data_IF_854049105765
#
_entry.id   IF_854049105765
#
_cell.length_a   1.000
_cell.length_b   1.000
_cell.length_c   1.000
_cell.angle_alpha   90.00
_cell.angle_beta   90.00
_cell.angle_gamma   90.00
#
_symmetry.space_group_name_H-M   'P 1'
#
loop_
_entity.id
_entity.type
_entity.pdbx_description
1 polymer ?
#
# COMPACT_ATOMS: atom_id res chain seq x y z
N UNK A 1 -6.05 -8.97 7.73
CA UNK A 1 -6.27 -7.37 7.60
C UNK A 1 -4.67 -6.82 8.44
N UNK A 2 -3.95 -6.34 7.51
CA UNK A 2 -2.49 -5.64 8.00
C UNK A 2 -2.92 -4.12 8.20
N UNK A 3 -3.59 -3.74 9.05
CA UNK A 3 -3.81 -2.48 9.91
C UNK A 3 -2.51 -1.56 10.31
N UNK A 4 -1.74 -2.30 11.05
CA UNK A 4 -0.77 -2.28 11.12
C UNK A 4 0.65 -3.16 10.43
N UNK A 5 1.25 -2.96 9.90
CA UNK A 5 2.55 -3.40 9.82
C UNK A 5 3.70 -2.67 10.67
N UNK A 6 3.90 -3.68 11.66
CA UNK A 6 4.75 -3.44 13.07
C UNK A 6 6.04 -3.07 12.32
N UNK A 7 5.54 -1.85 12.36
CA UNK A 7 7.16 -0.92 12.15
C UNK A 7 8.53 -0.89 13.69
N UNK A 8 9.29 -1.19 13.56
CA UNK A 8 10.38 -1.04 14.73
C UNK A 8 10.81 0.20 14.67
N UNK A 9 10.17 1.30 15.70
CA UNK A 9 10.61 2.17 15.93
C UNK A 9 12.04 2.78 16.24
N UNK A 10 12.89 1.95 16.75
CA UNK A 10 14.05 2.48 17.22
C UNK A 10 15.14 1.80 15.94
N UNK A 11 14.67 1.14 15.07
CA UNK A 11 15.75 0.93 13.90
C UNK A 11 15.47 2.25 12.91
N UNK A 12 16.40 2.72 11.95
CA UNK A 12 16.38 3.75 10.26
C UNK A 12 15.57 2.71 9.61
N UNK A 13 15.25 3.43 8.90
CA UNK A 13 13.96 3.03 8.01
C UNK A 13 14.89 2.25 6.95
N UNK A 14 16.12 2.65 6.40
CA UNK A 14 16.61 1.50 5.76
C UNK A 14 16.74 0.16 6.52
N UNK A 15 17.17 0.01 7.91
CA UNK A 15 17.19 -1.18 9.01
C UNK A 15 15.86 -1.92 8.46
N UNK A 16 14.55 -1.44 9.08
CA UNK A 16 13.28 -1.59 8.53
C UNK A 16 13.22 -2.57 7.06
N UNK A 17 13.23 -1.99 6.19
CA UNK A 17 13.37 -2.84 4.64
C UNK A 17 14.05 -3.74 4.72
N UNK A 18 15.76 -3.70 5.03
CA UNK A 18 16.38 -4.89 4.83
C UNK A 18 15.88 -5.95 5.83
N UNK A 19 15.33 -5.53 7.07
CA UNK A 19 14.96 -6.97 7.81
C UNK A 19 14.07 -7.82 7.38
N UNK A 20 12.87 -6.94 6.57
CA UNK A 20 12.02 -7.56 5.69
C UNK A 20 12.17 -8.46 4.51
N UNK A 21 13.48 -7.73 4.40
CA UNK A 21 13.97 -8.70 2.25
C UNK A 21 14.42 -10.00 3.34
N UNK A 22 15.44 -9.62 4.15
CA UNK A 22 16.18 -10.86 5.02
C UNK A 22 15.46 -11.75 5.58
N UNK A 23 13.89 -11.58 5.71
CA UNK A 23 12.94 -12.56 6.55
C UNK A 23 12.61 -13.14 5.17
N UNK A 24 12.45 -12.63 4.25
CA UNK A 24 11.65 -13.01 2.58
C UNK A 24 12.66 -14.21 2.03
N UNK A 25 13.93 -14.17 2.49
CA UNK A 25 15.02 -14.79 1.63
C UNK A 25 15.41 -16.25 2.41
N UNK A 26 14.38 -16.00 3.91
CA UNK A 26 14.95 -17.17 5.07
C UNK A 26 15.93 -17.53 6.39
N UNK A 27 17.21 -16.49 5.53
CA UNK A 27 18.18 -15.94 5.99
C UNK A 27 18.25 -15.52 7.59
N UNK A 28 16.99 -16.08 8.10
CA UNK A 28 17.32 -16.09 9.78
C UNK A 28 18.76 -16.71 10.64
N UNK A 29 18.93 -17.01 11.59
CA UNK A 29 20.12 -17.24 11.98
C UNK A 29 21.71 -17.45 11.47
N UNK A 30 21.82 -16.79 10.08
CA UNK A 30 22.93 -17.26 9.29
C UNK A 30 24.33 -16.89 10.15
N UNK A 31 24.89 -16.91 11.06
CA UNK A 31 26.13 -17.05 11.15
C UNK A 31 27.21 -16.83 10.61
N UNK A 32 26.79 -17.05 9.81
CA UNK A 32 27.93 -17.02 8.16
C UNK A 32 27.23 -15.98 7.10
N UNK A 33 26.42 -15.18 6.86
CA UNK A 33 26.61 -14.22 5.94
C UNK A 33 27.95 -13.86 5.70
N UNK A 34 28.02 -13.47 4.44
CA UNK A 34 28.83 -12.58 3.50
C UNK A 34 28.90 -11.96 3.57
N UNK A 35 29.99 -10.78 3.28
CA UNK A 35 29.90 -8.96 3.05
C UNK A 35 29.43 -9.23 1.51
N UNK A 36 28.98 -9.32 0.79
CA UNK A 36 28.54 -9.66 -0.18
C UNK A 36 27.01 -9.70 -0.19
N UNK A 37 26.73 -10.55 1.03
CA UNK A 37 24.69 -10.89 0.88
C UNK A 37 24.50 -9.56 1.60
N UNK A 38 25.10 -8.97 2.71
CA UNK A 38 24.79 -7.91 2.78
C UNK A 38 24.57 -6.52 2.21
N UNK A 39 25.67 -5.87 1.30
CA UNK A 39 25.52 -4.89 0.68
C UNK A 39 24.71 -5.59 -0.84
N UNK A 40 24.30 -6.83 -1.18
CA UNK A 40 22.88 -6.99 -1.74
C UNK A 40 21.67 -6.66 -1.29
N UNK A 41 21.47 -6.98 0.03
CA UNK A 41 20.64 -6.51 0.72
C UNK A 41 20.43 -5.55 0.88
N UNK A 42 21.27 -4.42 1.06
CA UNK A 42 21.12 -2.93 1.53
C UNK A 42 20.60 -2.22 -0.08
N UNK A 43 21.19 -2.86 -1.13
CA UNK A 43 21.49 -1.88 -2.33
C UNK A 43 19.64 -2.44 -2.73
N UNK A 44 19.36 -3.90 -2.06
CA UNK A 44 17.85 -3.76 -2.55
C UNK A 44 16.71 -2.68 -1.52
N UNK A 45 17.24 -2.77 -0.30
CA UNK A 45 16.24 -1.91 0.35
C UNK A 45 16.28 -0.30 -0.07
N UNK A 46 17.53 0.11 -0.24
CA UNK A 46 17.71 1.56 -1.57
C UNK A 46 16.63 1.69 -2.37
N UNK A 47 17.02 0.69 -3.27
CA UNK A 47 16.13 0.71 -4.55
C UNK A 47 14.65 0.87 -3.96
N UNK A 48 13.97 0.36 -2.80
CA UNK A 48 12.98 0.11 -2.53
C UNK A 48 12.35 1.50 -1.86
N UNK A 49 13.51 1.76 -1.24
CA UNK A 49 13.15 3.37 -0.78
C UNK A 49 13.32 4.63 -1.41
N UNK A 50 14.23 4.30 -2.60
CA UNK A 50 14.07 5.34 -3.56
C UNK A 50 12.56 5.00 -4.84
N UNK A 51 12.02 4.10 -4.18
CA UNK A 51 11.19 3.75 -5.04
C UNK A 51 9.62 4.56 -4.29
N UNK A 52 9.63 4.84 -3.25
CA UNK A 52 8.88 5.32 -2.35
C UNK A 52 9.18 6.59 -1.81
N UNK A 53 10.31 7.21 -2.63
CA UNK A 53 11.08 8.45 -2.64
C UNK A 53 11.29 8.52 -0.78
N UNK A 54 11.71 7.94 -0.30
CA UNK A 54 12.17 8.17 1.14
C UNK A 54 13.49 7.88 1.31
N UNK A 55 14.72 7.54 0.27
CA UNK A 55 15.69 7.75 0.42
C UNK A 55 16.70 8.93 0.61
N UNK A 56 15.87 9.90 1.43
CA UNK A 56 16.33 10.98 2.16
C UNK A 56 16.18 10.87 3.59
N UNK A 57 15.57 10.17 3.84
CA UNK A 57 14.92 9.76 5.06
C UNK A 57 15.54 7.83 5.89
N UNK A 58 16.42 7.51 4.91
CA UNK A 58 16.73 6.03 5.07
C UNK A 58 17.70 5.84 6.48
N UNK A 59 18.30 6.94 6.50
CA UNK A 59 19.18 6.99 8.15
C UNK A 59 18.28 7.17 9.62
N UNK A 60 17.32 7.63 9.23
CA UNK A 60 16.19 8.45 9.95
C UNK A 60 15.64 7.27 11.29
N UNK A 61 15.35 7.62 12.36
CA UNK A 61 14.73 6.10 13.02
C UNK A 61 13.89 6.38 12.58
N UNK A 62 12.26 5.24 12.83
CA UNK A 62 11.23 5.30 12.29
C UNK A 62 10.60 6.15 13.22
N UNK A 63 10.68 6.45 14.35
CA UNK A 63 10.09 6.82 15.49
C UNK A 63 10.11 8.51 15.38
N UNK A 64 11.30 9.50 14.48
CA UNK A 64 11.00 10.49 13.81
C UNK A 64 10.63 10.78 12.69
N UNK A 65 9.48 9.90 12.36
CA UNK A 65 8.95 10.03 11.31
C UNK A 65 7.39 10.83 11.13
N UNK A 66 7.29 11.78 10.01
CA UNK A 66 5.70 12.16 9.85
C UNK A 66 4.64 10.86 10.24
N UNK A 67 3.56 10.49 10.58
CA UNK A 67 2.64 9.71 10.06
C UNK A 67 2.48 9.64 8.71
N UNK A 68 2.53 10.27 7.38
CA UNK A 68 2.55 10.25 6.28
C UNK A 68 3.81 9.08 5.57
N UNK A 69 5.10 9.62 6.37
CA UNK A 69 6.34 9.17 6.14
C UNK A 69 6.06 7.30 6.86
N UNK A 70 5.58 7.18 7.89
CA UNK A 70 5.43 6.07 8.41
C UNK A 70 4.32 5.01 7.71
N UNK A 71 3.52 5.78 6.43
CA UNK A 71 2.45 5.01 5.88
C UNK A 71 3.57 4.91 4.77
N UNK A 72 3.99 5.68 3.58
CA UNK A 72 5.18 5.16 2.55
C UNK A 72 6.04 4.00 3.26
N UNK A 73 6.19 4.19 4.57
CA UNK A 73 6.99 2.87 4.78
C UNK A 73 6.64 1.48 4.65
N UNK A 74 5.79 1.47 5.35
CA UNK A 74 4.74 0.09 5.11
C UNK A 74 4.45 -0.40 4.04
N UNK A 75 4.37 0.94 2.59
CA UNK A 75 4.15 0.18 1.65
C UNK A 75 5.53 -0.27 1.50
N UNK A 76 6.38 0.56 1.44
CA UNK A 76 7.92 -0.34 1.25
C UNK A 76 7.83 -1.56 2.03
N UNK A 77 7.43 -1.53 2.88
CA UNK A 77 8.00 -3.03 3.61
C UNK A 77 6.80 -4.19 2.36
N UNK A 78 5.62 -3.62 2.34
CA UNK A 78 4.64 -4.53 1.23
C UNK A 78 5.65 -5.19 0.11
N UNK A 79 6.34 -4.18 -0.44
CA UNK A 79 6.95 -4.18 -1.83
C UNK A 79 8.34 -4.87 -1.55
N UNK A 80 8.62 -4.66 -0.44
CA UNK A 80 9.92 -5.61 -0.08
C UNK A 80 9.53 -7.23 0.21
N UNK A 81 8.38 -7.68 1.14
CA UNK A 81 7.39 -8.86 0.74
C UNK A 81 7.47 -9.03 -0.58
N UNK A 82 7.21 -8.38 -1.39
CA UNK A 82 6.91 -9.02 -3.01
C UNK A 82 5.85 -10.15 -3.04
N UNK A 83 4.36 -9.94 -1.94
CA UNK A 83 3.80 -11.13 -2.08
C UNK A 83 2.59 -11.34 -3.00
N UNK A 84 1.80 -12.97 -2.95
CA UNK A 84 1.04 -12.37 -4.47
C UNK A 84 -0.41 -12.10 -4.27
N UNK A 85 -0.63 -11.53 -2.89
CA UNK A 85 -1.53 -10.44 -2.69
C UNK A 85 -1.48 -9.57 -1.96
N UNK A 86 -1.50 -8.38 -2.34
CA UNK A 86 -1.49 -7.19 -1.50
C UNK A 86 -2.61 -7.00 -1.02
N UNK A 87 -3.02 -6.39 0.50
CA UNK A 87 -4.47 -5.91 0.60
C UNK A 87 -4.00 -4.46 1.28
N UNK A 88 -4.42 -3.44 0.90
CA UNK A 88 -4.23 -1.93 1.31
C UNK A 88 -5.96 -1.35 2.08
N UNK A 89 -6.15 -0.91 2.86
CA UNK A 89 -7.08 -0.55 3.47
C UNK A 89 -6.44 0.74 4.02
N UNK A 90 -7.16 1.93 2.92
CA UNK A 90 -6.93 3.51 3.24
C UNK A 90 -5.51 3.76 2.83
N UNK A 91 -5.12 3.13 1.94
CA UNK A 91 -3.39 3.40 2.20
C UNK A 91 -2.65 5.00 1.95
N UNK A 92 -3.85 5.99 1.43
CA UNK A 92 -3.13 7.30 1.78
C UNK A 92 -4.24 8.46 2.70
N UNK A 93 -4.82 7.23 3.66
CA UNK A 93 -5.16 8.06 5.06
C UNK A 93 -4.45 9.27 5.57
N UNK A 94 -4.83 10.18 6.24
CA UNK A 94 -3.70 10.81 6.60
C UNK A 94 -2.39 11.52 6.19
N UNK A 95 -2.49 11.34 4.86
CA UNK A 95 -0.89 11.36 3.94
C UNK A 95 -1.56 13.51 3.43
N UNK A 96 -0.74 13.78 3.01
CA UNK A 96 -0.74 15.06 2.49
C UNK A 96 -1.16 15.06 0.97
N UNK A 97 -1.53 15.93 0.55
CA UNK A 97 -1.53 16.30 -1.06
C UNK A 97 -0.72 15.63 -1.55
N UNK A 98 0.89 16.05 -2.15
CA UNK A 98 1.62 15.41 -1.80
C UNK A 98 2.88 14.02 -1.86
N UNK A 99 1.70 13.87 -1.01
CA UNK A 99 2.34 12.44 -0.43
C UNK A 99 1.72 11.10 -0.87
N UNK A 100 0.59 11.36 -1.12
CA UNK A 100 -0.81 10.53 -1.31
C UNK A 100 -0.52 10.25 -2.67
N UNK A 101 0.13 10.88 -4.14
CA UNK A 101 -0.05 10.62 -5.61
C UNK A 101 1.32 9.56 -5.38
N UNK A 102 2.23 9.39 -4.70
CA UNK A 102 3.59 8.61 -4.74
C UNK A 102 3.07 7.24 -4.09
N UNK A 103 2.60 6.72 -3.19
CA UNK A 103 1.51 5.66 -3.11
C UNK A 103 1.07 5.08 -3.94
N UNK A 104 -0.25 6.08 -4.36
CA UNK A 104 -1.08 5.86 -5.33
C UNK A 104 -0.19 5.25 -6.68
N UNK A 105 0.88 5.88 -7.48
CA UNK A 105 1.58 5.60 -8.39
C UNK A 105 2.43 4.00 -8.51
N UNK A 106 2.74 3.78 -6.98
CA UNK A 106 3.41 2.45 -6.50
C UNK A 106 2.00 1.50 -6.83
N UNK A 107 0.79 1.99 -6.48
CA UNK A 107 -0.02 0.43 -5.95
C UNK A 107 -0.70 0.21 -7.84
N UNK A 108 -0.46 1.00 -8.94
CA UNK A 108 -0.80 1.21 -10.35
C UNK A 108 0.29 0.38 -10.65
N UNK A 109 1.94 0.61 -10.70
CA UNK A 109 2.99 -0.12 -10.83
C UNK A 109 2.71 -1.40 -10.43
N UNK A 110 2.31 -2.02 -9.38
CA UNK A 110 1.93 -2.99 -8.86
C UNK A 110 0.75 -3.80 -9.55
N UNK A 111 -0.32 -2.96 -10.14
CA UNK A 111 -1.55 -3.76 -10.80
C UNK A 111 -1.13 -3.91 -11.97
N UNK A 112 0.14 -3.51 -12.62
CA UNK A 112 0.62 -3.34 -14.05
C UNK A 112 1.31 -5.13 -13.93
N UNK A 113 1.56 -5.47 -12.91
CA UNK A 113 2.06 -7.29 -12.73
C UNK A 113 1.12 -7.97 -12.75
N UNK A 114 1.28 -8.72 -13.71
CA UNK A 114 -0.40 -9.60 -14.12
C UNK A 114 0.12 -10.83 -13.36
N UNK A 115 0.57 -11.13 -12.86
CA UNK A 115 0.89 -12.46 -11.31
C UNK A 115 0.16 -11.62 -10.15
N UNK A 116 0.11 -10.84 -9.96
CA UNK A 116 -0.71 -10.23 -8.96
C UNK A 116 -1.65 -9.84 -8.33
N UNK A 117 -2.42 -9.91 -7.42
CA UNK A 117 -3.88 -9.34 -6.77
C UNK A 117 -3.76 -8.69 -6.02
N UNK A 118 -4.12 -7.17 -5.83
CA UNK A 118 -4.55 -6.14 -4.92
C UNK A 118 -6.05 -6.23 -4.96
N UNK A 119 -6.33 -6.23 -3.59
CA UNK A 119 -7.07 -5.65 -2.53
C UNK A 119 -7.14 -4.45 -2.31
N UNK A 120 -7.87 -3.57 -2.64
CA UNK A 120 -8.23 -1.90 -2.38
C UNK A 120 -9.34 -1.79 -1.51
N UNK A 121 -9.27 -1.13 -0.05
CA UNK A 121 -10.22 -1.00 -0.03
C UNK A 121 -9.99 0.73 0.60
N UNK A 122 -10.89 1.67 0.36
CA UNK A 122 -10.95 3.01 0.00
C UNK A 122 -12.28 3.89 -0.42
N UNK A 123 -12.63 4.73 -0.09
CA UNK A 123 -13.61 5.56 -0.12
C UNK A 123 -13.68 6.56 -0.76
N UNK A 124 -12.43 7.20 -1.87
CA UNK A 124 -12.27 8.03 -2.52
C UNK A 124 -12.60 7.55 -3.72
N UNK A 125 -14.09 8.00 -4.80
CA UNK A 125 -14.26 7.33 -5.84
C UNK A 125 -13.42 7.66 -7.23
N UNK A 126 -12.38 8.88 -6.82
CA UNK A 126 -11.76 9.17 -8.00
C UNK A 126 -10.18 7.94 -7.94
N UNK A 127 -9.86 7.62 -6.73
CA UNK A 127 -8.87 6.46 -6.70
C UNK A 127 -9.56 5.10 -6.67
N UNK A 128 -10.33 5.07 -6.70
CA UNK A 128 -11.29 3.56 -7.18
C UNK A 128 -11.65 3.76 -8.18
N UNK A 129 -11.91 4.93 -9.12
CA UNK A 129 -11.93 4.59 -10.29
C UNK A 129 -10.50 4.59 -11.15
N UNK A 130 -9.55 5.07 -11.20
CA UNK A 130 -8.16 5.34 -11.62
C UNK A 130 -7.36 3.53 -11.41
N UNK A 131 -7.64 2.60 -10.27
CA UNK A 131 -7.08 1.98 -10.36
C UNK A 131 -7.99 0.53 -10.15
N UNK A 132 -9.33 0.68 -9.70
CA UNK A 132 -10.06 -0.92 -9.84
C UNK A 132 -10.31 -1.41 -11.22
N UNK A 133 -10.11 -2.75 -11.74
CA UNK A 133 -10.58 -3.77 -12.56
C UNK A 133 -12.30 -4.23 -12.35
N UNK A 134 -12.35 -4.01 -10.88
CA UNK A 134 -13.69 -4.43 -10.23
C UNK A 134 -13.63 -3.93 -8.91
N UNK A 135 -15.20 -3.55 -8.77
CA UNK A 135 -15.41 -2.85 -7.48
C UNK A 135 -16.82 -3.49 -6.86
N UNK A 136 -16.51 -4.18 -5.56
CA UNK A 136 -17.08 -4.91 -4.59
C UNK A 136 -17.86 -3.94 -3.56
N UNK A 137 -19.04 -3.36 -3.51
CA UNK A 137 -19.47 -2.17 -2.49
C UNK A 137 -20.70 -3.39 -1.71
N UNK A 138 -20.19 -2.96 -0.28
CA UNK A 138 -20.63 -3.15 1.04
C UNK A 138 -21.25 -2.08 1.64
N UNK A 139 -22.93 -2.27 1.98
CA UNK A 139 -23.59 -1.25 2.62
C UNK A 139 -24.28 -1.67 3.59
N UNK A 140 -24.46 -1.24 4.34
CA UNK A 140 -25.02 -2.06 5.63
C UNK A 140 -24.88 -3.29 6.16
N UNK A 141 -23.59 -3.90 5.87
CA UNK A 141 -22.93 -5.49 5.99
C UNK A 141 -23.45 -5.87 5.24
N UNK A 142 -24.44 -5.74 4.10
CA UNK A 142 -24.40 -6.76 3.04
C UNK A 142 -23.82 -6.18 1.54
N UNK A 143 -23.99 -7.31 0.28
CA UNK A 143 -23.21 -6.90 -0.85
C UNK A 143 -24.44 -6.05 -1.72
N UNK A 144 -23.69 -4.74 -2.24
CA UNK A 144 -24.50 -4.06 -2.82
C UNK A 144 -24.82 -4.16 -4.15
N UNK A 145 -23.22 -4.23 -4.45
CA UNK A 145 -22.76 -3.91 -5.77
C UNK A 145 -21.91 -4.85 -5.68
N UNK A 146 -21.80 -5.31 -7.15
CA UNK A 146 -20.16 -5.71 -7.32
C UNK A 146 -20.23 -5.73 -8.80
N UNK A 147 -19.56 -5.47 -9.78
CA UNK A 147 -19.15 -5.54 -11.38
C UNK A 147 -18.12 -4.08 -11.56
N UNK A 148 -17.76 -3.85 -12.84
CA UNK A 148 -16.85 -3.57 -13.65
C UNK A 148 -16.91 -2.00 -13.07
N UNK A 149 -15.92 -1.05 -12.83
CA UNK A 149 -16.45 0.11 -12.57
C UNK A 149 -17.11 1.06 -13.18
N UNK A 150 -17.44 1.00 -14.25
CA UNK A 150 -18.59 1.71 -14.98
C UNK A 150 -19.96 1.78 -14.25
N UNK A 151 -19.98 0.35 -14.62
CA UNK A 151 -21.45 -0.48 -14.05
C UNK A 151 -22.05 0.06 -12.83
N UNK A 152 -20.77 0.35 -11.67
CA UNK A 152 -21.48 -0.49 -10.23
C UNK A 152 -20.83 1.30 -10.12
N UNK A 153 -20.32 2.04 -10.70
CA UNK A 153 -20.89 3.96 -10.40
C UNK A 153 -22.03 4.01 -10.79
N UNK A 154 -22.65 3.57 -12.12
CA UNK A 154 -23.80 4.16 -12.48
C UNK A 154 -24.76 3.53 -11.83
N UNK A 155 -24.87 2.40 -10.90
CA UNK A 155 -25.57 2.16 -10.07
C UNK A 155 -26.38 2.53 -9.24
N UNK A 156 -27.79 2.51 -9.15
CA UNK A 156 -28.58 3.08 -7.54
C UNK A 156 -28.09 3.43 -6.82
N UNK A 157 -27.77 2.61 -6.17
CA UNK A 157 -27.43 2.35 -4.59
C UNK A 157 -25.90 2.98 -4.84
N UNK A 158 -25.43 3.20 -5.27
CA UNK A 158 -23.90 3.62 -5.41
C UNK A 158 -24.23 4.86 -5.13
N UNK A 159 -24.77 5.78 -6.65
CA UNK A 159 -25.42 7.21 -6.38
C UNK A 159 -25.75 7.67 -5.14
N UNK A 160 -26.37 6.92 -4.68
CA UNK A 160 -27.70 7.29 -2.90
C UNK A 160 -26.64 7.25 -1.84
N UNK A 161 -25.69 6.46 -1.76
CA UNK A 161 -25.01 5.53 -0.32
C UNK A 161 -24.02 6.98 -0.60
N UNK A 162 -23.26 7.17 -1.35
CA UNK A 162 -21.83 8.07 -1.88
C UNK A 162 -21.84 9.19 -2.78
N UNK A 163 -22.80 9.40 -3.49
CA UNK A 163 -22.71 10.52 -4.35
C UNK A 163 -23.41 11.96 -3.82
N UNK A 164 -24.64 11.71 -2.62
CA UNK A 164 -25.58 12.26 -2.42
C UNK A 164 -26.55 12.58 -3.43
N UNK A 165 -27.03 11.86 -4.11
CA UNK A 165 -27.87 12.29 -5.24
C UNK A 165 -29.52 11.64 -4.56
N UNK A 166 -30.29 12.66 -3.99
CA UNK A 166 -31.55 12.36 -3.58
C UNK A 166 -32.05 12.00 -4.79
N UNK A 167 -32.86 10.84 -4.73
CA UNK A 167 -33.53 10.14 -5.48
C UNK A 167 -35.03 10.96 -5.26
N UNK A 168 -35.23 11.77 -6.42
CA UNK A 168 -36.12 12.46 -6.47
C UNK A 168 -37.82 11.42 -6.92
N UNK A 169 -38.14 11.47 -5.73
CA UNK A 169 -39.08 10.22 -5.25
C UNK A 169 -40.32 11.11 -5.84
N UNK A 170 -40.59 10.61 -7.22
CA UNK A 170 -41.71 11.26 -7.71
C UNK A 170 -42.78 10.00 -7.71
#
# INVERSE_FOLDING_TARGET
AFQLTNLFPNLTVLENVRLVIQSKRRMGFALFSTAASHVELTNRAEEILDSVRMMPLAGYKVSELSHGNQRKLEVALLIALDPLVYMFDEPTAGMSVDEAPVVLDLIARLKAQTDRTILLVEHKMDVIRSLADRIVVLHNGALAADGAPAEVMASDVVQEAYMGKELDIA
#
